data_IF_177483023427
#
_entry.id   IF_177483023427
#
_cell.length_a   1.000
_cell.length_b   1.000
_cell.length_c   1.000
_cell.angle_alpha   90.00
_cell.angle_beta   90.00
_cell.angle_gamma   90.00
#
_symmetry.space_group_name_H-M   'P 1'
#
loop_
_entity.id
_entity.type
_entity.pdbx_description
1 polymer ?
#
# COMPACT_ATOMS: atom_id res chain seq x y z
N UNK A 1 13.46 -68.32 40.65
CA UNK A 1 12.76 -67.30 39.89
C UNK A 1 13.32 -67.22 38.33
N UNK A 2 12.31 -68.03 37.70
CA UNK A 2 12.59 -67.69 35.85
C UNK A 2 11.38 -66.59 35.59
N UNK A 3 12.23 -65.84 35.14
CA UNK A 3 11.39 -64.66 34.31
C UNK A 3 11.59 -65.01 33.12
N UNK A 4 10.04 -65.01 32.71
CA UNK A 4 9.27 -65.49 31.46
C UNK A 4 10.11 -64.10 30.55
N UNK A 5 10.59 -64.72 29.29
CA UNK A 5 11.06 -63.82 28.55
C UNK A 5 9.90 -62.81 27.56
N UNK A 6 9.66 -61.75 26.97
CA UNK A 6 9.10 -60.94 27.28
C UNK A 6 8.50 -61.09 25.19
N UNK A 7 7.57 -60.97 25.04
CA UNK A 7 7.38 -61.34 23.18
C UNK A 7 7.78 -60.08 22.37
N UNK A 8 8.68 -60.47 21.65
CA UNK A 8 8.99 -59.04 20.56
C UNK A 8 7.86 -58.82 19.49
N UNK A 9 7.64 -57.80 19.57
CA UNK A 9 6.73 -57.50 18.43
C UNK A 9 7.04 -57.88 16.98
N UNK A 10 6.57 -58.82 16.44
CA UNK A 10 7.00 -58.85 15.42
C UNK A 10 5.98 -57.50 14.05
N UNK A 11 7.07 -56.90 13.65
CA UNK A 11 5.99 -55.83 12.50
C UNK A 11 5.55 -56.80 11.89
N UNK A 12 4.59 -56.83 11.61
CA UNK A 12 3.80 -56.91 10.58
C UNK A 12 3.82 -56.44 8.98
N UNK A 13 4.05 -56.77 8.35
CA UNK A 13 4.07 -56.32 6.56
C UNK A 13 2.96 -55.55 6.34
N UNK A 14 1.73 -55.73 6.82
CA UNK A 14 0.30 -55.49 6.70
C UNK A 14 0.53 -53.80 6.89
N UNK A 15 0.95 -54.00 8.35
CA UNK A 15 0.90 -52.59 9.37
C UNK A 15 2.06 -51.69 8.96
N UNK A 16 3.05 -52.25 8.20
CA UNK A 16 4.02 -51.35 7.76
C UNK A 16 3.30 -50.67 5.79
N UNK A 17 1.94 -51.31 5.75
CA UNK A 17 1.64 -50.65 4.31
C UNK A 17 0.87 -49.75 4.49
N UNK A 18 -0.25 -49.98 5.64
CA UNK A 18 -1.10 -49.28 6.01
C UNK A 18 -0.27 -47.96 6.40
N UNK A 19 0.64 -47.96 6.93
CA UNK A 19 1.60 -46.68 7.96
C UNK A 19 1.91 -45.87 7.32
N UNK A 20 2.27 -46.78 5.77
CA UNK A 20 2.81 -45.79 4.74
C UNK A 20 1.89 -45.54 3.79
N UNK A 21 0.75 -45.82 3.92
CA UNK A 21 -0.40 -45.25 3.00
C UNK A 21 -0.82 -43.95 3.84
N UNK A 22 -1.16 -43.95 4.90
CA UNK A 22 -1.76 -43.10 6.15
C UNK A 22 -0.59 -42.22 5.99
N UNK A 23 0.69 -42.37 5.62
CA UNK A 23 1.50 -41.39 5.66
C UNK A 23 1.82 -40.45 4.82
N UNK A 24 1.63 -41.11 3.40
CA UNK A 24 1.54 -40.50 2.40
C UNK A 24 0.46 -40.00 2.15
N UNK A 25 -0.64 -40.18 2.12
CA UNK A 25 -1.68 -39.53 2.29
C UNK A 25 -2.14 -38.00 3.21
N UNK A 26 -1.61 -38.25 4.20
CA UNK A 26 -1.41 -37.12 4.95
C UNK A 26 -0.17 -36.09 4.59
N UNK A 27 0.80 -36.67 3.67
CA UNK A 27 1.78 -35.59 3.37
C UNK A 27 1.27 -35.24 2.11
N UNK A 28 0.41 -35.47 1.38
CA UNK A 28 -0.13 -34.98 -0.01
C UNK A 28 -1.03 -33.93 0.75
N UNK A 29 -2.16 -34.17 1.86
CA UNK A 29 -2.95 -33.40 2.36
C UNK A 29 -2.15 -32.53 2.89
N UNK A 30 -1.22 -32.12 3.52
CA UNK A 30 -0.88 -31.31 4.23
C UNK A 30 -0.24 -29.84 2.93
N UNK A 31 0.63 -30.80 2.05
CA UNK A 31 1.36 -30.13 0.91
C UNK A 31 0.35 -29.93 0.14
N UNK A 32 -0.88 -30.59 -0.26
CA UNK A 32 -2.17 -29.45 -1.42
C UNK A 32 -2.62 -27.97 -0.12
N UNK A 33 -2.95 -28.32 1.14
CA UNK A 33 -3.41 -27.09 1.97
C UNK A 33 -1.92 -25.91 2.02
N UNK A 34 -0.84 -26.72 1.98
CA UNK A 34 0.08 -25.38 1.62
C UNK A 34 0.27 -24.48 0.40
N UNK A 35 0.17 -25.41 -0.18
CA UNK A 35 0.09 -24.80 -1.67
C UNK A 35 -1.25 -23.46 -1.75
N UNK A 36 -2.28 -24.14 -1.42
CA UNK A 36 -3.37 -23.13 -1.09
C UNK A 36 -3.35 -21.91 -0.42
N UNK A 37 -2.55 -22.38 0.58
CA UNK A 37 -2.49 -21.38 1.65
C UNK A 37 -1.25 -20.25 1.35
N UNK A 38 -0.60 -20.63 0.23
CA UNK A 38 0.47 -19.75 -0.46
C UNK A 38 0.27 -19.56 -1.79
N UNK A 39 -0.82 -19.68 -2.21
CA UNK A 39 -1.41 -19.21 -3.81
C UNK A 39 -2.25 -18.10 -3.04
N UNK A 40 -3.25 -18.25 -2.14
CA UNK A 40 -3.76 -16.98 -1.42
C UNK A 40 -3.00 -15.78 -0.60
N UNK A 41 -2.01 -15.86 -0.04
CA UNK A 41 -1.12 -15.15 0.23
C UNK A 41 -0.41 -14.38 -0.85
N UNK A 42 -0.24 -14.98 -1.86
CA UNK A 42 0.23 -14.33 -3.13
C UNK A 42 -1.19 -13.18 -3.67
N UNK A 43 -1.93 -13.64 -3.93
CA UNK A 43 -2.88 -13.23 -4.43
C UNK A 43 -3.15 -12.16 -3.28
N UNK A 44 -3.23 -12.37 -2.02
CA UNK A 44 -3.54 -11.29 -1.02
C UNK A 44 -2.46 -10.03 -1.65
N UNK A 45 -1.05 -10.52 -1.62
CA UNK A 45 -0.36 -9.58 -1.48
C UNK A 45 -0.08 -8.83 -3.00
N UNK A 46 -0.85 -9.26 -3.83
CA UNK A 46 -0.80 -8.83 -5.57
C UNK A 46 -2.01 -7.86 -5.48
N UNK A 47 -2.96 -7.71 -4.58
CA UNK A 47 -3.76 -7.26 -4.60
C UNK A 47 -3.37 -5.61 -3.91
N UNK A 48 -2.73 -5.99 -2.50
CA UNK A 48 -2.57 -4.91 -1.76
C UNK A 48 -1.01 -4.35 -2.63
N UNK A 49 -0.29 -4.90 -3.49
CA UNK A 49 0.59 -3.78 -3.98
C UNK A 49 -0.08 -3.21 -5.48
N UNK A 50 -1.28 -3.92 -5.81
CA UNK A 50 -2.22 -2.61 -7.37
C UNK A 50 -2.51 -2.04 -6.12
N UNK A 51 -3.15 -1.98 -5.18
CA UNK A 51 -3.89 -0.62 -4.15
C UNK A 51 -2.40 0.34 -3.94
N UNK A 52 -1.51 -0.12 -3.33
CA UNK A 52 0.00 0.77 -3.14
C UNK A 52 -0.07 1.51 -4.83
N UNK A 53 -0.02 0.79 -5.87
CA UNK A 53 0.50 1.47 -7.24
C UNK A 53 -0.67 3.00 -7.35
N UNK A 54 -2.03 1.96 -6.97
CA UNK A 54 -2.90 3.23 -7.20
C UNK A 54 -2.91 4.51 -6.63
N UNK A 55 -2.52 4.50 -5.28
CA UNK A 55 -2.40 5.51 -4.43
C UNK A 55 -1.00 6.24 -5.10
N UNK A 56 0.07 5.55 -5.50
CA UNK A 56 1.23 6.42 -6.24
C UNK A 56 1.13 6.97 -7.54
N UNK A 57 -0.03 6.60 -8.00
CA UNK A 57 -0.31 7.07 -9.38
C UNK A 57 -1.90 8.32 -9.31
N UNK A 58 -2.38 8.06 -8.53
CA UNK A 58 -3.54 9.11 -7.91
C UNK A 58 -2.44 10.08 -7.16
N UNK A 59 -1.59 10.10 -6.98
CA UNK A 59 -1.17 11.61 -5.72
C UNK A 59 -0.46 12.55 -6.95
N UNK A 60 -1.38 13.36 -6.79
CA UNK A 60 -0.91 14.75 -7.55
C UNK A 60 0.80 15.30 -7.57
N UNK A 61 0.90 14.70 -8.70
CA UNK A 61 2.32 15.62 -8.53
C UNK A 61 2.63 16.83 -8.83
N UNK A 62 3.36 17.47 -7.84
CA UNK A 62 3.42 18.51 -7.34
C UNK A 62 2.38 19.57 -6.56
N UNK A 63 1.54 18.84 -6.06
CA UNK A 63 0.77 19.81 -4.92
C UNK A 63 1.36 19.22 -3.31
N UNK A 64 2.54 20.52 -2.80
CA UNK A 64 2.56 20.25 -1.85
C UNK A 64 1.48 20.87 -0.86
N UNK A 65 1.23 19.90 0.41
CA UNK A 65 -0.12 20.59 1.01
C UNK A 65 0.23 22.00 1.69
N UNK A 66 1.69 22.96 1.14
CA UNK A 66 1.26 24.10 1.39
C UNK A 66 -0.02 24.73 1.20
N UNK A 67 -1.37 24.96 2.18
CA UNK A 67 -2.11 26.04 2.40
C UNK A 67 -1.70 27.57 2.29
N UNK A 68 -1.14 27.60 1.16
CA UNK A 68 -0.75 29.00 0.84
C UNK A 68 -2.54 29.40 0.35
N UNK A 69 -3.04 29.71 1.97
CA UNK A 69 -3.97 30.92 2.32
C UNK A 69 -3.46 32.12 1.86
N UNK A 70 -3.86 32.54 0.91
CA UNK A 70 -3.60 33.80 0.58
C UNK A 70 -3.85 34.95 1.71
N UNK A 71 -2.41 35.20 2.40
CA UNK A 71 -2.41 36.13 3.50
C UNK A 71 -3.74 36.91 3.50
N UNK A 72 -5.02 37.24 4.38
CA UNK A 72 -5.46 38.12 3.72
C UNK A 72 -5.12 39.71 4.30
N UNK A 73 -3.76 39.71 5.11
CA UNK A 73 -2.98 40.73 5.42
C UNK A 73 -2.00 41.48 4.20
N UNK A 74 -2.30 40.70 2.85
CA UNK A 74 -1.84 41.14 1.68
C UNK A 74 -2.76 42.40 0.87
N UNK A 75 -3.74 42.61 1.72
CA UNK A 75 -5.01 43.71 1.51
C UNK A 75 -3.91 44.48 2.08
N UNK A 76 -2.65 45.78 1.57
CA UNK A 76 -2.09 46.56 1.98
C UNK A 76 -2.80 47.51 2.29
N UNK A 77 -2.72 47.75 4.18
CA UNK A 77 -3.33 49.19 4.49
C UNK A 77 -2.47 50.08 3.88
N UNK A 78 -3.31 50.75 3.50
CA UNK A 78 -2.69 52.53 2.58
C UNK A 78 -1.82 53.06 3.77
N UNK A 79 -0.33 53.48 3.25
CA UNK A 79 0.66 54.15 4.46
C UNK A 79 0.34 55.73 3.72
N UNK A 80 -0.25 56.24 5.05
CA UNK A 80 -0.11 57.71 5.11
C UNK A 80 1.10 58.07 4.88
N UNK A 81 1.54 59.79 4.71
CA UNK A 81 2.93 60.04 4.72
C UNK A 81 2.42 60.84 5.76
N UNK A 82 3.23 61.73 6.89
CA UNK A 82 3.13 62.85 7.75
C UNK A 82 3.07 63.49 7.34
N UNK A 83 2.86 64.29 6.02
CA UNK A 83 2.36 64.94 5.10
C UNK A 83 1.13 65.20 5.02
N UNK A 84 0.12 64.06 5.76
CA UNK A 84 -1.03 63.94 5.01
C UNK A 84 -1.41 63.00 3.59
N UNK A 85 -0.56 63.12 2.96
CA UNK A 85 -0.95 62.16 1.56
C UNK A 85 -0.78 61.23 1.81
N UNK A 86 -1.66 60.48 0.81
CA UNK A 86 -1.93 58.99 0.92
C UNK A 86 -0.89 58.84 -0.88
N UNK A 87 -0.37 57.60 -0.59
CA UNK A 87 0.46 57.18 -1.93
C UNK A 87 -0.70 56.27 -2.56
N UNK A 88 -1.12 56.62 -3.74
CA UNK A 88 -1.75 55.93 -4.87
C UNK A 88 -1.33 54.75 -4.88
N UNK A 89 -2.00 53.77 -4.68
CA UNK A 89 -1.94 52.40 -5.14
C UNK A 89 -1.39 52.31 -6.72
N UNK A 90 -0.72 51.87 -7.04
CA UNK A 90 0.16 51.70 -8.34
C UNK A 90 -1.08 50.21 -9.13
N UNK A 91 -1.84 51.27 -10.10
CA UNK A 91 -2.72 50.31 -11.00
C UNK A 91 -2.31 48.99 -10.82
N UNK A 92 -3.05 48.04 -10.67
CA UNK A 92 -2.76 45.90 -10.84
C UNK A 92 -2.88 46.23 -12.37
N UNK A 93 -2.29 45.99 -13.16
CA UNK A 93 -2.11 45.47 -14.43
C UNK A 93 -2.74 44.24 -14.31
N UNK A 94 -4.25 44.22 -14.78
CA UNK A 94 -5.12 42.91 -15.16
C UNK A 94 -5.11 43.52 -16.45
N UNK A 95 -5.09 42.68 -17.32
CA UNK A 95 -5.14 42.52 -18.51
C UNK A 95 -3.82 42.14 -19.64
N UNK A 96 -3.48 41.40 -20.58
CA UNK A 96 -4.57 40.27 -21.31
C UNK A 96 -3.60 39.90 -22.03
N UNK A 97 -3.71 38.15 -22.01
CA UNK A 97 -3.12 37.72 -23.34
C UNK A 97 -4.26 36.58 -23.69
N UNK A 98 -5.11 36.69 -24.33
CA UNK A 98 -6.09 35.97 -25.56
C UNK A 98 -5.32 36.63 -26.55
N UNK A 99 -4.31 35.14 -26.88
CA UNK A 99 -4.25 34.87 -28.40
C UNK A 99 -4.88 34.12 -28.91
N UNK A 100 -5.46 34.99 -30.02
CA UNK A 100 -5.86 34.14 -31.01
C UNK A 100 -4.90 34.26 -32.49
N UNK A 101 -4.70 33.91 -32.98
CA UNK A 101 -4.02 33.43 -34.70
C UNK A 101 -3.38 35.06 -35.09
N UNK A 102 -2.56 33.62 -35.66
CA UNK A 102 -1.51 34.49 -36.97
C UNK A 102 -1.18 32.84 -38.02
N UNK A 103 -1.47 33.49 -39.14
CA UNK A 103 -1.61 32.27 -40.49
C UNK A 103 -1.64 30.97 -40.60
#
# INVERSE_FOLDING_TARGET
HHSSPTPKKKVNLEEVLVQLTANTTQFMAKTRTNFQNQASSIHNLEVQMGQIAKLLLGRPQGTLSSNTEINPKEQVKAVTLRSGNQLQDAPSKIEQSKNEEDD
#
